data_IF_268505308191
#
_entry.id   IF_268505308191
#
_cell.length_a   1.000
_cell.length_b   1.000
_cell.length_c   1.000
_cell.angle_alpha   90.00
_cell.angle_beta   90.00
_cell.angle_gamma   90.00
#
_symmetry.space_group_name_H-M   'P 1'
#
loop_
_entity.id
_entity.type
_entity.pdbx_description
1 polymer ?
#
# COMPACT_ATOMS: atom_id res chain seq x y z
N UNK A 1 -8.47 7.24 12.11
CA UNK A 1 -7.92 6.36 13.52
C UNK A 1 -6.31 5.83 12.81
N UNK A 2 -5.18 6.14 13.35
CA UNK A 2 -3.81 5.27 13.47
C UNK A 2 -4.15 3.93 13.99
N UNK A 3 -3.71 2.95 12.85
CA UNK A 3 -3.86 1.67 12.95
C UNK A 3 -2.69 0.95 13.49
N UNK A 4 -2.46 1.39 14.95
CA UNK A 4 -1.84 0.77 16.22
C UNK A 4 -2.33 -0.28 16.62
N UNK A 5 -1.12 -1.12 16.77
CA UNK A 5 -0.89 -3.00 17.56
C UNK A 5 -0.48 -2.72 19.10
N UNK A 6 -0.85 -2.89 20.02
CA UNK A 6 -0.12 -2.69 21.36
C UNK A 6 0.37 -4.00 21.41
N UNK A 7 1.74 -3.30 21.46
CA UNK A 7 2.45 -4.74 21.85
C UNK A 7 2.08 -5.91 22.33
N UNK A 8 1.76 -5.37 24.08
CA UNK A 8 1.35 -6.36 24.74
C UNK A 8 0.45 -7.32 24.49
N UNK A 9 -0.61 -6.80 23.51
CA UNK A 9 -1.95 -7.80 22.75
C UNK A 9 -1.48 -8.83 21.62
N UNK A 10 0.10 -8.54 21.28
CA UNK A 10 0.42 -9.47 20.31
C UNK A 10 2.01 -11.04 21.00
N UNK A 11 0.74 -12.01 20.67
CA UNK A 11 1.30 -13.08 21.52
C UNK A 11 2.58 -13.72 20.69
N UNK A 12 3.61 -14.53 21.43
CA UNK A 12 4.15 -15.74 20.63
C UNK A 12 3.50 -16.67 19.50
N UNK A 13 2.83 -16.59 19.69
CA UNK A 13 2.04 -17.48 18.50
C UNK A 13 1.54 -16.18 17.32
N UNK A 14 1.37 -16.89 16.27
CA UNK A 14 0.93 -16.16 15.41
C UNK A 14 -0.45 -15.56 15.25
N UNK A 15 -1.26 -14.49 15.70
CA UNK A 15 -2.46 -14.15 15.02
C UNK A 15 -2.65 -13.10 13.83
N UNK A 16 -4.07 -13.39 13.69
CA UNK A 16 -4.29 -12.50 12.41
C UNK A 16 -5.74 -11.73 13.25
N UNK A 17 -5.60 -10.43 12.74
CA UNK A 17 -6.64 -9.68 12.71
C UNK A 17 -6.92 -8.75 11.69
N UNK A 18 -7.88 -8.71 11.64
CA UNK A 18 -8.94 -7.78 10.59
C UNK A 18 -9.01 -6.88 10.98
N UNK A 19 -8.66 -6.10 9.93
CA UNK A 19 -9.37 -4.39 10.40
C UNK A 19 -9.23 -3.27 9.02
N UNK A 20 -9.23 -2.48 9.05
CA UNK A 20 -9.67 -1.17 8.04
C UNK A 20 -8.87 -0.19 8.14
N UNK A 21 -8.57 0.54 7.25
CA UNK A 21 -7.56 1.50 6.90
C UNK A 21 -8.57 2.33 6.43
N UNK A 22 -8.76 3.97 6.61
CA UNK A 22 -8.89 4.77 6.11
C UNK A 22 -8.39 5.60 5.05
N UNK A 23 -9.45 5.66 3.93
CA UNK A 23 -8.55 6.21 2.78
C UNK A 23 -8.79 8.23 2.45
N UNK A 24 -8.62 8.32 3.95
CA UNK A 24 -8.65 9.78 3.67
C UNK A 24 -7.11 10.87 3.50
N UNK A 25 -6.10 9.89 3.53
CA UNK A 25 -5.05 10.06 2.92
C UNK A 25 -4.41 10.05 1.58
N UNK A 26 -5.70 9.37 0.81
CA UNK A 26 -5.87 9.50 -0.78
C UNK A 26 -5.85 10.90 -1.32
N UNK A 27 -6.37 11.69 -0.65
CA UNK A 27 -6.77 13.19 -1.49
C UNK A 27 -5.32 13.61 -1.34
N UNK A 28 -4.59 13.54 -0.36
CA UNK A 28 -3.64 14.19 -0.08
C UNK A 28 -2.21 12.96 -1.00
N UNK A 29 -1.83 12.20 -0.65
CA UNK A 29 -0.82 11.16 -1.27
C UNK A 29 -0.76 11.33 -2.53
N UNK A 30 -2.30 11.06 -2.97
CA UNK A 30 -2.26 10.36 -5.11
C UNK A 30 -2.33 11.52 -5.55
N UNK A 31 -2.72 12.88 -4.92
CA UNK A 31 -3.47 14.04 -5.82
C UNK A 31 -4.62 13.73 -6.52
N UNK A 32 -4.61 14.03 -8.01
CA UNK A 32 -5.91 14.31 -8.81
C UNK A 32 -6.24 12.89 -9.72
N UNK A 33 -4.69 12.01 -9.19
CA UNK A 33 -4.51 10.69 -10.23
C UNK A 33 -5.47 10.14 -10.45
N UNK A 34 -5.41 9.40 -8.58
CA UNK A 34 -6.35 8.28 -7.86
C UNK A 34 -7.26 8.82 -7.02
N UNK A 35 -8.54 7.74 -6.51
CA UNK A 35 -9.62 8.13 -5.97
C UNK A 35 -10.07 6.92 -5.68
N UNK A 36 -10.05 6.89 -4.18
CA UNK A 36 -10.10 5.63 -3.35
C UNK A 36 -11.72 5.18 -3.70
N UNK A 37 -12.39 4.24 -4.45
CA UNK A 37 -13.55 3.69 -4.50
C UNK A 37 -14.43 3.89 -3.23
N UNK A 38 -14.10 3.33 -1.72
CA UNK A 38 -14.09 3.03 -0.67
C UNK A 38 -14.05 4.32 0.65
N UNK A 39 -14.67 4.16 1.24
CA UNK A 39 -13.70 4.96 2.15
C UNK A 39 -13.48 4.23 3.60
N UNK A 40 -12.86 3.06 3.43
CA UNK A 40 -12.22 2.25 4.11
C UNK A 40 -11.67 0.80 3.37
N UNK A 41 -10.59 0.50 3.52
CA UNK A 41 -9.79 -0.74 2.91
C UNK A 41 -9.53 -1.48 3.76
N UNK A 42 -10.01 -2.76 3.31
CA UNK A 42 -10.06 -3.81 4.12
C UNK A 42 -8.13 -4.32 4.21
N UNK A 43 -8.01 -4.51 5.57
CA UNK A 43 -6.49 -5.16 5.86
C UNK A 43 -6.46 -6.22 6.98
N UNK A 44 -5.72 -7.38 6.02
CA UNK A 44 -5.49 -8.41 6.91
C UNK A 44 -4.13 -8.47 7.62
N UNK A 45 -3.72 -8.14 8.59
CA UNK A 45 -2.65 -8.57 9.72
C UNK A 45 -2.56 -9.79 10.46
N UNK A 46 -1.39 -10.66 9.86
CA UNK A 46 -0.74 -11.44 10.59
C UNK A 46 0.64 -10.67 12.01
N UNK A 47 0.50 -10.99 13.06
CA UNK A 47 1.20 -10.55 13.73
C UNK A 47 1.98 -11.97 14.66
N UNK A 48 3.51 -11.87 15.22
CA UNK A 48 3.67 -12.62 16.42
C UNK A 48 4.95 -11.86 17.08
N UNK A 49 5.16 -12.52 18.15
CA UNK A 49 6.49 -11.78 18.76
C UNK A 49 7.60 -12.64 19.24
N UNK A 50 8.40 -12.60 18.38
CA UNK A 50 9.79 -14.15 18.92
C UNK A 50 10.56 -13.33 19.60
N UNK A 51 11.43 -13.68 20.35
CA UNK A 51 12.51 -13.02 20.87
C UNK A 51 12.97 -11.52 21.05
N UNK A 52 11.64 -11.03 20.98
CA UNK A 52 11.80 -9.60 21.59
C UNK A 52 11.69 -8.53 20.13
N UNK A 53 11.48 -9.63 18.89
CA UNK A 53 11.43 -8.89 17.50
C UNK A 53 9.40 -9.04 17.24
N UNK A 54 9.12 -8.47 16.70
CA UNK A 54 7.49 -8.48 16.23
C UNK A 54 7.46 -8.23 14.62
N UNK A 55 6.96 -9.30 14.27
CA UNK A 55 6.48 -9.75 12.91
C UNK A 55 5.54 -9.30 12.83
N UNK A 56 5.21 -8.99 11.25
CA UNK A 56 4.52 -8.12 11.30
C UNK A 56 4.34 -8.53 9.81
N UNK A 57 3.30 -9.42 8.91
CA UNK A 57 3.02 -9.41 7.51
C UNK A 57 1.32 -8.95 7.45
N UNK A 58 1.51 -7.66 6.22
CA UNK A 58 0.12 -7.40 6.33
C UNK A 58 -0.62 -7.64 4.76
N UNK A 59 -1.72 -7.53 4.27
CA UNK A 59 -2.36 -7.75 3.07
C UNK A 59 -3.58 -6.59 3.21
N UNK A 60 -3.61 -5.92 1.96
CA UNK A 60 -4.06 -4.54 1.85
C UNK A 60 -4.86 -4.60 0.17
N UNK A 61 -6.07 -4.46 0.17
CA UNK A 61 -6.68 -4.50 -0.50
C UNK A 61 -7.97 -3.70 -1.00
N UNK A 62 -8.27 -2.58 -2.59
CA UNK A 62 -8.52 -2.08 -2.70
C UNK A 62 -9.09 -1.32 -4.52
N UNK A 63 -9.81 -0.70 -4.15
CA UNK A 63 -10.60 -0.14 -5.59
C UNK A 63 -9.95 1.31 -5.67
N UNK A 64 -9.63 1.99 -6.36
CA UNK A 64 -9.31 2.58 -6.90
C UNK A 64 -9.55 3.35 -8.81
N UNK A 65 -10.43 4.86 -8.71
CA UNK A 65 -11.14 5.02 -9.76
C UNK A 65 -9.84 5.89 -10.33
N UNK A 66 -9.78 5.96 -11.80
CA UNK A 66 -8.93 6.95 -12.23
C UNK A 66 -9.55 7.22 -13.44
N UNK A 67 -8.81 8.47 -13.98
CA UNK A 67 -9.02 9.00 -15.66
C UNK A 67 -7.59 7.96 -16.68
N UNK A 68 -7.72 7.86 -17.69
CA UNK A 68 -6.92 6.78 -18.33
C UNK A 68 -6.22 7.93 -18.86
N UNK A 69 -4.69 7.54 -18.51
CA UNK A 69 -3.76 8.90 -18.97
C UNK A 69 -3.60 8.76 -20.46
N UNK A 70 -4.47 7.75 -21.23
CA UNK A 70 -4.22 7.74 -22.78
C UNK A 70 -5.38 8.30 -23.71
N UNK A 71 -6.37 8.31 -22.86
CA UNK A 71 -8.49 8.26 -23.67
C UNK A 71 -8.67 9.18 -22.46
N UNK A 72 -8.37 9.72 -21.49
CA UNK A 72 -8.88 9.92 -20.28
C UNK A 72 -10.58 9.76 -19.89
N UNK A 73 -10.72 8.32 -20.09
CA UNK A 73 -11.93 7.73 -20.30
C UNK A 73 -11.84 7.23 -18.40
N UNK A 74 -13.23 7.70 -17.72
CA UNK A 74 -13.14 6.57 -16.34
C UNK A 74 -12.88 5.51 -16.26
N UNK A 75 -11.74 4.87 -15.09
CA UNK A 75 -11.49 3.66 -14.76
C UNK A 75 -11.49 3.36 -14.04
N UNK A 76 -11.46 2.04 -13.20
CA UNK A 76 -11.24 1.35 -11.83
C UNK A 76 -10.10 0.44 -11.71
N UNK A 77 -9.22 0.51 -11.38
CA UNK A 77 -8.54 -0.96 -11.36
C UNK A 77 -8.85 -1.75 -9.57
N UNK A 78 -7.96 -2.96 -9.32
CA UNK A 78 -8.10 -3.66 -8.44
C UNK A 78 -6.41 -3.49 -7.45
N UNK A 79 -6.33 -3.20 -6.71
CA UNK A 79 -5.51 -3.35 -5.83
C UNK A 79 -5.21 -4.34 -5.17
N UNK A 80 -3.90 -5.11 -4.92
CA UNK A 80 -3.94 -6.22 -4.13
C UNK A 80 -2.40 -6.08 -3.69
N UNK A 81 -2.09 -6.02 -2.50
CA UNK A 81 -0.72 -5.70 -2.14
C UNK A 81 -0.28 -6.24 -0.93
N UNK A 82 0.79 -6.45 -0.51
CA UNK A 82 1.28 -6.95 1.36
C UNK A 82 2.32 -6.80 1.12
N UNK A 83 2.77 -6.73 2.15
CA UNK A 83 4.40 -6.57 3.07
C UNK A 83 4.91 -7.79 4.33
N UNK A 84 5.89 -7.41 4.73
CA UNK A 84 6.37 -8.37 5.85
C UNK A 84 7.19 -7.30 6.52
N UNK A 85 7.15 -6.77 7.33
CA UNK A 85 7.82 -5.88 8.73
C UNK A 85 8.45 -6.53 9.75
N UNK A 86 9.70 -5.98 10.10
CA UNK A 86 10.00 -6.57 11.40
C UNK A 86 9.79 -5.50 12.31
N UNK A 87 9.39 -5.58 13.50
CA UNK A 87 9.59 -4.17 14.51
C UNK A 87 10.60 -4.64 15.40
N UNK A 88 11.79 -4.31 16.08
CA UNK A 88 12.66 -4.09 16.97
C UNK A 88 12.47 -3.36 18.29
N UNK A 89 12.98 -3.47 19.31
CA UNK A 89 12.87 -2.54 20.57
C UNK A 89 13.56 -1.03 20.64
N UNK A 90 13.19 -0.30 20.49
CA UNK A 90 13.60 1.36 20.86
C UNK A 90 15.68 1.35 21.34
N UNK A 91 16.49 1.51 20.12
CA UNK A 91 17.98 1.59 20.43
C UNK A 91 18.68 0.37 19.76
N UNK A 92 17.69 -0.64 19.50
CA UNK A 92 18.45 -2.26 19.06
C UNK A 92 19.12 -1.63 16.90
N UNK A 93 18.49 -0.98 16.28
CA UNK A 93 19.35 -0.63 15.71
C UNK A 93 20.51 0.04 15.47
N UNK A 94 20.68 0.66 16.31
CA UNK A 94 21.93 1.43 16.75
C UNK A 94 23.05 1.28 17.71
N UNK A 95 22.46 -0.12 18.32
CA UNK A 95 23.02 -0.61 19.18
C UNK A 95 24.58 -1.56 18.71
N UNK A 96 24.79 -1.87 17.40
CA UNK A 96 25.71 -2.87 16.52
C UNK A 96 26.21 -3.75 16.99
N UNK A 97 25.13 -4.37 17.89
CA UNK A 97 25.61 -5.81 18.10
C UNK A 97 25.27 -7.13 17.54
N UNK A 98 26.60 -7.63 17.69
CA UNK A 98 26.80 -9.03 16.52
C UNK A 98 25.48 -10.00 16.46
N UNK A 99 24.86 -9.79 15.86
CA UNK A 99 23.39 -10.57 15.78
C UNK A 99 22.07 -9.83 14.95
N UNK A 100 22.52 -8.64 14.98
CA UNK A 100 21.65 -7.44 14.31
C UNK A 100 22.22 -6.50 13.54
N UNK A 101 23.53 -6.51 12.90
CA UNK A 101 24.17 -5.71 11.70
C UNK A 101 23.78 -6.00 10.53
N UNK A 102 22.69 -7.34 10.05
CA UNK A 102 22.06 -7.10 9.04
C UNK A 102 20.85 -6.37 8.62
N UNK A 103 20.45 -5.57 10.07
CA UNK A 103 18.62 -4.85 9.83
C UNK A 103 19.55 -3.77 9.71
N UNK A 104 19.93 -2.95 10.06
CA UNK A 104 20.96 -2.12 9.99
C UNK A 104 20.88 -1.18 8.48
N UNK A 105 20.48 -2.08 7.34
CA UNK A 105 20.07 -1.72 5.90
C UNK A 105 19.14 -1.91 5.71
N UNK A 106 18.39 -3.13 6.14
CA UNK A 106 16.76 -3.74 5.79
C UNK A 106 15.87 -3.24 5.79
N UNK A 107 15.50 -2.55 4.54
CA UNK A 107 14.28 -1.51 4.63
C UNK A 107 12.75 -1.96 5.34
N UNK A 108 12.76 -3.00 5.16
CA UNK A 108 11.85 -3.82 5.88
C UNK A 108 11.94 -4.08 7.80
N UNK A 109 12.60 -3.49 8.21
CA UNK A 109 13.00 -3.45 10.11
C UNK A 109 12.99 -1.44 10.09
N UNK A 110 12.01 -1.41 11.17
CA UNK A 110 12.24 -0.37 12.48
C UNK A 110 12.00 -0.82 13.28
N UNK A 111 12.15 0.94 14.21
CA UNK A 111 11.92 0.36 15.74
C UNK A 111 10.46 0.95 15.88
N UNK A 112 9.98 0.36 17.32
CA UNK A 112 8.68 0.55 17.60
C UNK A 112 9.00 1.59 18.77
N UNK A 113 7.63 2.32 18.86
CA UNK A 113 7.96 3.25 20.27
C UNK A 113 7.90 2.47 21.62
N UNK A 114 8.10 1.57 21.74
CA UNK A 114 7.63 0.08 23.15
C UNK A 114 6.57 0.42 23.51
N UNK A 115 5.25 0.73 23.09
CA UNK A 115 4.14 0.37 23.04
C UNK A 115 3.23 -0.01 22.49
N UNK A 116 3.56 0.54 20.81
CA UNK A 116 2.78 -0.04 19.69
C UNK A 116 3.55 -0.06 18.76
N UNK A 117 2.90 -1.24 17.62
CA UNK A 117 3.58 -0.84 16.44
C UNK A 117 2.54 -0.15 15.51
N UNK A 118 3.22 1.10 14.70
CA UNK A 118 2.21 1.62 13.64
C UNK A 118 2.77 1.02 12.05
N UNK A 119 1.36 0.50 11.83
CA UNK A 119 1.12 -0.02 10.71
C UNK A 119 0.76 0.67 9.68
N UNK A 120 0.40 2.11 9.87
CA UNK A 120 -0.84 2.38 8.93
C UNK A 120 -0.15 3.02 8.08
N UNK A 121 1.15 3.70 8.24
CA UNK A 121 2.02 4.13 7.07
C UNK A 121 2.77 2.93 6.00
N UNK A 122 3.07 2.18 6.80
CA UNK A 122 3.53 1.01 5.94
C UNK A 122 2.04 0.63 5.24
N UNK A 123 1.06 0.23 5.98
CA UNK A 123 0.08 -0.06 4.86
C UNK A 123 -0.51 1.02 3.55
N UNK A 124 -0.13 2.32 3.74
CA UNK A 124 -0.19 3.67 2.95
C UNK A 124 1.15 3.26 1.85
N UNK A 125 2.23 2.97 2.61
CA UNK A 125 3.43 3.22 1.55
C UNK A 125 3.21 2.10 0.37
N UNK A 126 3.04 1.33 0.99
CA UNK A 126 3.04 -0.23 -0.22
C UNK A 126 1.24 -0.28 -0.96
N UNK A 127 0.24 0.36 -0.31
CA UNK A 127 -0.73 0.31 -1.36
C UNK A 127 -0.37 1.68 -2.68
N UNK A 128 0.41 2.79 -2.15
CA UNK A 128 0.92 3.51 -3.33
C UNK A 128 1.85 2.82 -4.39
N UNK A 129 2.92 1.99 -3.64
CA UNK A 129 3.53 1.19 -4.51
C UNK A 129 3.32 0.21 -5.64
N UNK A 130 1.99 -0.31 -5.25
CA UNK A 130 1.25 -1.24 -5.90
C UNK A 130 0.40 -0.30 -7.53
N UNK A 131 0.32 0.83 -6.79
CA UNK A 131 -0.51 1.49 -8.10
C UNK A 131 0.70 2.01 -9.10
N UNK A 132 -0.10 1.94 -10.41
CA UNK A 132 1.02 2.14 -11.35
C UNK A 132 1.09 3.93 -11.97
N UNK A 133 2.36 4.22 -11.78
CA UNK A 133 2.72 5.57 -12.08
C UNK A 133 1.67 6.09 -13.55
N UNK A 134 1.34 5.33 -14.13
CA UNK A 134 0.47 5.95 -15.59
C UNK A 134 -0.60 4.63 -15.61
N UNK A 135 -1.90 5.14 -14.96
CA UNK A 135 -2.56 4.14 -15.14
C UNK A 135 -3.60 4.32 -16.26
N UNK A 136 -3.90 3.57 -17.22
CA UNK A 136 -4.57 3.30 -18.35
C UNK A 136 -5.48 2.28 -17.99
N UNK A 137 -6.76 2.44 -19.11
CA UNK A 137 -7.65 1.29 -19.01
C UNK A 137 -7.76 -0.13 -19.34
N UNK A 138 -6.66 0.07 -19.98
CA UNK A 138 -6.36 -1.21 -20.68
C UNK A 138 -5.11 -1.25 -21.41
N UNK A 139 -4.55 -2.09 -21.37
CA UNK A 139 -3.12 -2.28 -22.01
C UNK A 139 -3.23 -1.81 -23.65
N UNK A 140 -3.84 -2.41 -24.23
CA UNK A 140 -4.00 -2.34 -25.79
C UNK A 140 -4.76 -0.59 -26.09
N UNK A 141 -5.09 0.04 -24.86
CA UNK A 141 -5.50 1.51 -24.53
C UNK A 141 -4.85 2.38 -26.42
N UNK A 142 -6.29 2.68 -27.46
CA UNK A 142 -5.40 3.54 -28.49
C UNK A 142 -5.62 5.09 -28.31
N UNK A 143 -6.09 5.34 -27.02
CA UNK A 143 -5.64 6.96 -26.74
C UNK A 143 -6.90 7.50 -27.42
N UNK A 144 -6.59 9.05 -27.22
CA UNK A 144 -6.36 10.02 -28.27
C UNK A 144 -5.91 10.00 -29.85
N UNK A 145 -7.12 10.66 -30.54
CA UNK A 145 -6.71 10.88 -31.36
C UNK A 145 -5.77 12.46 -31.61
N UNK A 146 -4.52 12.39 -31.97
CA UNK A 146 -3.53 13.26 -31.73
C UNK A 146 -4.51 14.82 -33.37
N UNK A 147 -5.12 14.29 -33.79
CA UNK A 147 -5.89 15.35 -34.50
C UNK A 147 -7.06 16.07 -33.76
N UNK A 148 -7.78 14.94 -33.80
CA UNK A 148 -9.15 15.37 -33.12
C UNK A 148 -9.70 15.49 -32.33
N UNK A 149 -8.81 14.73 -31.19
CA UNK A 149 -9.00 14.55 -30.03
C UNK A 149 -10.20 13.30 -29.50
N UNK A 150 -10.80 12.27 -30.67
CA UNK A 150 -11.77 11.56 -30.65
C UNK A 150 -11.16 10.51 -30.21
N UNK A 151 -11.80 9.57 -29.08
CA UNK A 151 -10.89 8.29 -28.19
C UNK A 151 -11.17 7.38 -29.52
N UNK A 152 -9.73 6.84 -30.07
CA UNK A 152 -9.22 5.78 -30.91
C UNK A 152 -10.27 4.56 -30.28
N UNK A 153 -10.42 4.22 -28.86
CA UNK A 153 -11.47 3.30 -28.87
C UNK A 153 -12.21 2.94 -29.11
N UNK A 154 -13.42 3.82 -29.13
CA UNK A 154 -14.51 3.82 -29.49
C UNK A 154 -14.93 4.13 -31.24
N UNK A 155 -13.67 4.45 -31.88
CA UNK A 155 -14.34 4.61 -32.98
C UNK A 155 -13.50 3.39 -34.33
N UNK A 156 -14.51 3.10 -34.76
CA UNK A 156 -13.91 1.85 -35.47
C UNK A 156 -12.64 2.06 -36.62
N UNK A 157 -12.27 0.93 -37.58
CA UNK A 157 -11.27 0.86 -38.41
C UNK A 157 -11.07 2.15 -39.46
N UNK A 158 -12.49 2.95 -39.67
CA UNK A 158 -12.72 3.80 -40.46
C UNK A 158 -12.07 5.08 -40.57
N UNK A 159 -11.38 5.21 -39.24
CA UNK A 159 -10.92 6.70 -38.90
C UNK A 159 -9.20 6.74 -39.06
N UNK A 160 -8.58 6.47 -40.42
CA UNK A 160 -7.24 6.80 -40.77
C UNK A 160 -6.95 8.11 -40.94
#
# INVERSE_FOLDING_TARGET
>A
MPLLLKIADIPSTPVVIQTRLATAWCGERLGPVYRAAETTLPVSVRAVQVAGVIDVKAEVAGRFAFDCSRCAEPAELTVETGFEHHFVAPGQLDAGGEGFADFDADPDVSEHDGVHVDIEELCIEYTLLALPNVPVCSEDCRGLCPTCGANRNQIGRAHV
#
